data_IF_644142286724
#
_entry.id   IF_644142286724
#
_cell.length_a   1.000
_cell.length_b   1.000
_cell.length_c   1.000
_cell.angle_alpha   90.00
_cell.angle_beta   90.00
_cell.angle_gamma   90.00
#
_symmetry.space_group_name_H-M   'P 1'
#
loop_
_entity.id
_entity.type
_entity.pdbx_description
1 polymer ?
#
# COMPACT_ATOMS: atom_id res chain seq x y z
N UNK A 1 5.97 -5.66 -34.93
CA UNK A 1 4.74 -5.16 -34.08
C UNK A 1 5.21 -4.23 -32.81
N UNK A 2 4.39 -2.74 -32.37
CA UNK A 2 4.64 -2.27 -31.13
C UNK A 2 4.74 -3.25 -30.00
N UNK A 3 5.01 -2.62 -28.96
CA UNK A 3 5.23 -3.61 -27.69
C UNK A 3 3.61 -2.75 -27.64
N UNK A 4 2.70 -3.62 -26.78
CA UNK A 4 1.37 -3.29 -25.41
C UNK A 4 1.93 -2.80 -24.98
N UNK A 5 1.46 -1.68 -24.45
CA UNK A 5 1.36 -1.15 -23.11
C UNK A 5 0.16 -1.27 -22.15
N UNK A 6 0.19 -1.63 -20.79
CA UNK A 6 -1.16 -2.03 -19.83
C UNK A 6 -1.55 -0.81 -19.97
N UNK A 7 -1.10 0.30 -20.21
CA UNK A 7 -2.22 2.37 -20.13
C UNK A 7 -2.92 1.81 -21.04
N UNK A 8 -2.67 1.42 -22.74
CA UNK A 8 -3.34 1.20 -23.79
C UNK A 8 -5.14 0.56 -22.87
N UNK A 9 -5.03 -0.41 -22.60
CA UNK A 9 -6.10 -0.85 -22.17
C UNK A 9 -7.05 -0.19 -21.42
N UNK A 10 -6.30 0.69 -20.11
CA UNK A 10 -6.75 1.22 -19.33
C UNK A 10 -7.93 2.95 -19.60
N UNK A 11 -7.04 3.18 -20.70
CA UNK A 11 -7.34 4.40 -21.24
C UNK A 11 -8.34 3.98 -22.31
N UNK A 12 -8.60 2.56 -22.92
CA UNK A 12 -9.53 2.23 -23.57
C UNK A 12 -10.84 1.89 -22.64
N UNK A 13 -10.81 1.34 -21.70
CA UNK A 13 -12.00 0.94 -20.41
C UNK A 13 -12.38 2.63 -20.12
N UNK A 14 -11.87 3.73 -20.01
CA UNK A 14 -11.71 5.05 -19.70
C UNK A 14 -12.66 5.67 -20.49
N UNK A 15 -12.14 5.62 -21.53
CA UNK A 15 -13.33 5.91 -22.44
C UNK A 15 -14.24 5.72 -22.99
N UNK A 16 -14.39 4.63 -22.66
CA UNK A 16 -15.90 4.12 -23.17
C UNK A 16 -16.31 3.87 -21.67
N UNK A 17 -15.75 4.48 -20.76
CA UNK A 17 -16.66 4.79 -19.35
C UNK A 17 -17.73 5.97 -19.30
N UNK A 18 -16.83 6.94 -19.82
CA UNK A 18 -17.57 8.49 -20.26
C UNK A 18 -18.39 9.30 -19.10
N UNK A 19 -18.15 8.88 -17.65
CA UNK A 19 -18.37 9.72 -16.66
C UNK A 19 -17.59 10.58 -16.76
N UNK A 20 -18.13 12.14 -16.80
CA UNK A 20 -17.42 13.52 -16.92
C UNK A 20 -15.94 13.46 -17.80
N UNK A 21 -16.47 14.61 -17.90
CA UNK A 21 -15.27 15.98 -18.89
C UNK A 21 -14.37 16.24 -18.34
N UNK A 22 -13.21 15.61 -16.97
CA UNK A 22 -12.28 15.88 -16.22
C UNK A 22 -11.25 14.94 -17.10
N UNK A 23 -10.65 15.52 -17.68
CA UNK A 23 -8.95 14.93 -18.28
C UNK A 23 -7.82 14.16 -17.44
N UNK A 24 -8.61 12.85 -17.39
CA UNK A 24 -7.51 11.80 -16.41
C UNK A 24 -6.86 11.98 -16.85
N UNK A 25 -5.46 11.94 -15.93
CA UNK A 25 -4.12 12.01 -16.19
C UNK A 25 -3.86 10.12 -17.06
N UNK A 26 -3.31 10.14 -17.92
CA UNK A 26 -2.73 8.44 -18.53
C UNK A 26 -2.18 8.15 -17.40
N UNK A 27 -2.71 6.78 -17.03
CA UNK A 27 -1.85 5.81 -16.08
C UNK A 27 -0.38 5.50 -16.43
N UNK A 28 0.11 5.85 -15.59
CA UNK A 28 1.90 5.80 -15.07
C UNK A 28 2.60 6.87 -15.75
N UNK A 29 2.44 7.82 -14.73
CA UNK A 29 2.95 9.00 -14.77
C UNK A 29 2.67 9.82 -15.69
N UNK A 30 1.24 9.84 -16.02
CA UNK A 30 0.90 10.24 -17.32
C UNK A 30 1.18 10.45 -18.69
N UNK A 31 1.57 9.18 -18.88
CA UNK A 31 2.28 8.55 -19.74
C UNK A 31 3.54 8.95 -20.45
N UNK A 32 4.25 9.82 -19.20
CA UNK A 32 5.58 10.41 -19.08
C UNK A 32 6.69 9.04 -18.78
N UNK A 33 6.43 7.84 -18.15
CA UNK A 33 6.93 6.70 -17.76
C UNK A 33 7.85 6.22 -18.74
N UNK A 34 9.11 6.61 -18.41
CA UNK A 34 10.46 5.91 -19.15
C UNK A 34 10.52 4.58 -19.60
N UNK A 35 10.12 3.66 -18.64
CA UNK A 35 9.48 2.28 -18.27
C UNK A 35 8.39 1.94 -18.47
N UNK A 36 7.46 2.15 -19.38
CA UNK A 36 5.92 1.87 -18.81
C UNK A 36 5.80 0.27 -19.27
N UNK A 37 4.68 -0.50 -18.28
CA UNK A 37 4.30 -1.72 -17.97
C UNK A 37 4.04 -2.29 -19.17
N UNK A 38 4.59 -2.87 -20.04
CA UNK A 38 4.56 -4.00 -21.29
C UNK A 38 4.05 -4.86 -20.51
N UNK A 39 3.07 -5.34 -21.44
CA UNK A 39 2.73 -6.68 -21.73
C UNK A 39 3.14 -8.12 -22.28
N UNK A 40 3.67 -9.04 -21.68
CA UNK A 40 4.75 -10.36 -21.89
C UNK A 40 3.75 -11.02 -22.12
N UNK A 41 4.33 -12.01 -23.38
CA UNK A 41 3.93 -13.24 -24.21
C UNK A 41 3.76 -15.13 -22.81
N UNK A 42 3.78 -14.32 -21.75
CA UNK A 42 3.06 -15.34 -20.02
C UNK A 42 2.44 -14.57 -19.40
N UNK A 43 2.07 -15.05 -18.68
CA UNK A 43 1.31 -14.80 -17.03
C UNK A 43 1.36 -13.32 -16.69
N UNK A 44 0.64 -12.08 -17.00
CA UNK A 44 1.35 -10.90 -16.31
C UNK A 44 0.31 -10.30 -14.97
N UNK A 45 1.46 -10.53 -14.05
CA UNK A 45 0.88 -9.77 -12.57
C UNK A 45 0.39 -8.69 -12.53
N UNK A 46 -0.40 -8.19 -11.79
CA UNK A 46 -0.52 -6.60 -11.54
C UNK A 46 -0.63 -6.88 -10.06
N UNK A 47 0.10 -6.18 -9.40
CA UNK A 47 0.28 -5.90 -7.78
C UNK A 47 -1.21 -4.93 -7.42
N UNK A 48 -2.18 -5.41 -6.83
CA UNK A 48 -3.34 -4.78 -6.03
C UNK A 48 -2.31 -4.19 -4.57
N UNK A 49 -2.71 -2.50 -4.33
CA UNK A 49 -2.06 -1.95 -3.72
C UNK A 49 -2.86 -1.43 -2.29
N UNK A 50 -4.15 -1.65 -1.95
CA UNK A 50 -4.86 -1.25 -1.03
C UNK A 50 -4.48 -0.83 0.16
N UNK A 51 -5.08 0.71 0.56
CA UNK A 51 -5.03 1.23 1.67
C UNK A 51 -5.96 2.20 2.39
N UNK A 52 -5.73 2.67 3.22
CA UNK A 52 -6.26 4.24 3.78
C UNK A 52 -5.20 5.15 3.24
N UNK A 53 -4.11 4.88 3.22
CA UNK A 53 -3.06 6.26 2.92
C UNK A 53 -3.40 7.16 3.50
N UNK A 54 -3.59 7.42 4.65
CA UNK A 54 -4.33 8.73 5.63
C UNK A 54 -2.84 9.63 6.78
N UNK A 55 -2.27 9.92 6.19
CA UNK A 55 -1.61 9.93 4.59
C UNK A 55 -0.58 8.81 4.50
N UNK A 56 -0.50 8.93 2.93
CA UNK A 56 0.77 8.06 2.36
C UNK A 56 2.17 8.38 2.81
N UNK A 57 3.30 7.42 3.06
CA UNK A 57 4.18 8.04 3.82
C UNK A 57 4.98 6.77 2.68
N UNK A 58 7.01 7.32 3.30
CA UNK A 58 8.26 6.44 2.26
C UNK A 58 7.83 4.94 2.99
N UNK A 59 7.17 4.59 4.24
CA UNK A 59 7.67 2.98 4.28
C UNK A 59 6.49 2.34 2.95
N UNK A 60 5.47 3.29 2.82
CA UNK A 60 4.27 2.32 1.74
C UNK A 60 4.73 2.13 0.45
N UNK A 61 5.60 3.29 -0.03
CA UNK A 61 6.31 3.25 -1.61
C UNK A 61 7.57 2.23 -0.99
N UNK A 62 8.40 1.89 -0.04
CA UNK A 62 9.74 1.10 0.09
C UNK A 62 9.15 -0.36 0.09
N UNK A 63 7.87 -0.72 0.69
CA UNK A 63 7.37 -1.90 0.70
C UNK A 63 6.80 -2.12 -1.16
N UNK A 64 5.94 -1.48 -2.02
CA UNK A 64 5.73 -1.31 -2.76
C UNK A 64 6.96 -1.04 -4.05
N UNK A 65 7.84 -0.95 -3.78
CA UNK A 65 9.06 -0.87 -4.41
C UNK A 65 9.78 -2.56 -4.13
N UNK A 66 10.00 -2.65 -3.07
CA UNK A 66 10.98 -4.17 -2.29
C UNK A 66 10.05 -5.37 -3.13
N UNK A 67 8.57 -5.65 -2.70
CA UNK A 67 7.94 -6.48 -3.56
C UNK A 67 8.15 -6.34 -5.25
N UNK A 68 8.04 -5.15 -5.85
CA UNK A 68 8.10 -4.78 -7.20
C UNK A 68 8.98 -5.72 -7.77
N UNK A 69 10.11 -5.39 -7.16
CA UNK A 69 11.73 -5.63 -7.68
C UNK A 69 12.38 -6.81 -7.26
N UNK A 70 11.78 -7.87 -6.20
CA UNK A 70 12.29 -8.34 -5.24
C UNK A 70 11.51 -9.70 -4.97
N UNK A 71 10.07 -9.89 -5.51
CA UNK A 71 9.41 -10.68 -5.37
C UNK A 71 8.98 -12.14 -5.88
N UNK A 72 9.91 -11.64 -6.76
CA UNK A 72 10.55 -13.02 -7.78
C UNK A 72 10.34 -13.17 -9.59
N UNK A 73 11.38 -13.45 -9.93
CA UNK A 73 11.12 -13.65 -11.49
C UNK A 73 10.06 -14.19 -11.91
N UNK A 74 9.74 -14.96 -11.24
CA UNK A 74 8.59 -16.21 -11.56
C UNK A 74 6.82 -15.79 -11.55
N UNK A 75 6.92 -14.64 -11.10
CA UNK A 75 5.38 -13.68 -11.08
C UNK A 75 5.83 -12.89 -12.13
N UNK A 76 6.49 -12.51 -12.56
CA UNK A 76 6.27 -11.51 -13.76
C UNK A 76 5.33 -10.65 -13.56
N UNK A 77 5.78 -9.69 -12.25
CA UNK A 77 5.06 -8.55 -11.96
C UNK A 77 5.26 -7.48 -12.68
N UNK A 78 4.28 -7.29 -13.45
CA UNK A 78 4.83 -5.79 -14.56
C UNK A 78 3.95 -4.45 -14.74
N UNK A 79 3.12 -4.14 -13.13
CA UNK A 79 2.01 -2.78 -12.87
C UNK A 79 2.05 -3.44 -11.45
N UNK A 80 1.51 -2.09 -10.55
CA UNK A 80 0.93 -1.76 -9.07
C UNK A 80 0.27 -1.24 -9.42
N UNK A 81 -1.30 -1.17 -8.93
CA UNK A 81 -2.20 -0.12 -8.68
C UNK A 81 -2.67 0.36 -7.34
N UNK A 82 -2.28 1.06 -6.84
CA UNK A 82 -2.77 1.48 -5.93
C UNK A 82 -4.07 2.29 -5.51
N UNK A 83 -4.57 1.86 -4.36
CA UNK A 83 -6.22 2.23 -4.44
C UNK A 83 -6.64 2.83 -2.85
N UNK A 84 -7.20 3.66 -3.36
CA UNK A 84 -7.12 4.58 -1.63
C UNK A 84 -9.12 4.10 -1.24
N UNK A 85 -9.08 3.60 0.51
CA UNK A 85 -10.22 3.28 0.45
C UNK A 85 -11.10 4.35 0.39
N UNK A 86 -12.26 4.35 0.62
CA UNK A 86 -13.83 5.61 0.62
C UNK A 86 -13.44 6.47 1.59
N UNK A 87 -13.84 7.52 1.76
CA UNK A 87 -13.88 8.48 2.72
C UNK A 87 -14.92 7.80 3.50
N UNK A 88 -15.79 7.18 3.56
CA UNK A 88 -17.09 7.03 4.68
C UNK A 88 -16.92 5.93 5.28
N UNK A 89 -15.76 4.97 4.24
CA UNK A 89 -14.85 3.95 5.22
C UNK A 89 -13.54 4.47 6.24
N UNK A 90 -12.93 5.14 5.45
CA UNK A 90 -12.05 6.14 6.25
C UNK A 90 -12.27 6.56 7.69
N UNK A 91 -13.34 7.68 7.63
CA UNK A 91 -14.32 8.05 8.88
C UNK A 91 -14.78 6.87 9.61
N UNK A 92 -15.49 6.07 9.68
CA UNK A 92 -15.58 4.90 10.63
C UNK A 92 -14.77 4.18 10.50
N UNK A 93 -13.25 4.01 10.48
CA UNK A 93 -12.10 3.95 10.89
C UNK A 93 -11.41 4.31 11.90
N UNK A 94 -11.72 5.84 11.57
CA UNK A 94 -10.94 6.86 12.43
C UNK A 94 -11.75 7.56 13.96
N UNK A 95 -13.12 7.16 13.20
CA UNK A 95 -14.57 7.34 14.18
C UNK A 95 -13.86 6.76 15.60
N UNK A 96 -13.22 5.97 15.79
CA UNK A 96 -12.92 4.96 16.85
C UNK A 96 -11.80 5.55 17.58
N UNK A 97 -10.99 6.97 17.03
CA UNK A 97 -9.81 7.42 17.54
C UNK A 97 -9.98 9.33 18.15
N UNK A 98 -9.46 9.26 19.01
CA UNK A 98 -9.42 10.61 19.75
C UNK A 98 -9.02 11.76 19.06
N UNK A 99 -8.48 11.90 17.80
CA UNK A 99 -7.64 12.87 17.10
C UNK A 99 -7.12 11.92 16.00
N UNK A 100 -7.88 12.47 14.99
CA UNK A 100 -7.60 11.90 13.30
C UNK A 100 -7.14 12.87 12.10
N UNK A 101 -6.30 13.27 11.72
CA UNK A 101 -6.20 13.84 10.83
C UNK A 101 -7.75 12.92 9.54
N UNK A 102 -8.36 13.65 8.61
CA UNK A 102 -9.20 12.89 8.05
C UNK A 102 -8.89 13.55 6.95
N UNK A 103 -8.07 12.81 5.80
CA UNK A 103 -7.84 13.31 4.33
C UNK A 103 -9.27 13.16 3.52
N UNK A 104 -9.34 13.73 2.62
CA UNK A 104 -10.56 12.75 1.25
C UNK A 104 -9.56 12.36 0.65
N UNK A 105 -10.27 11.33 -0.05
CA UNK A 105 -9.67 10.30 -0.90
C UNK A 105 -8.80 11.19 -1.87
N UNK A 106 -9.70 11.84 -2.67
CA UNK A 106 -8.61 12.55 -3.71
C UNK A 106 -7.60 13.35 -3.33
N UNK A 107 -7.26 13.75 -1.72
CA UNK A 107 -6.37 14.63 -1.59
C UNK A 107 -5.05 13.22 -1.01
N UNK A 108 -5.52 11.73 -0.54
CA UNK A 108 -4.70 11.10 -0.38
C UNK A 108 -4.57 10.39 -1.84
N UNK A 109 -5.15 10.43 -2.88
CA UNK A 109 -4.26 9.96 -3.97
C UNK A 109 -3.62 10.75 -4.63
N UNK A 110 -3.83 12.55 -4.38
CA UNK A 110 -3.17 12.73 -5.03
C UNK A 110 -1.86 13.31 -4.07
N UNK A 111 -1.58 13.02 -2.90
CA UNK A 111 -0.14 12.98 -1.79
C UNK A 111 0.34 11.21 -2.19
N UNK A 112 -0.52 10.85 -3.17
CA UNK A 112 0.38 9.53 -3.93
C UNK A 112 1.17 10.09 -5.37
N UNK A 113 0.05 10.87 -5.94
CA UNK A 113 0.72 11.49 -7.71
C UNK A 113 2.01 12.56 -7.27
N UNK A 114 1.68 13.23 -6.53
CA UNK A 114 2.51 14.99 -6.15
C UNK A 114 2.93 15.00 -7.47
N UNK A 115 4.01 15.31 -7.78
CA UNK A 115 4.94 15.92 -8.97
C UNK A 115 5.22 14.44 -10.04
N UNK A 116 4.52 13.43 -9.48
CA UNK A 116 5.01 12.00 -9.87
C UNK A 116 5.42 11.07 -9.04
N UNK A 117 4.75 9.73 -9.26
CA UNK A 117 5.20 8.22 -8.31
C UNK A 117 6.54 8.19 -8.83
N UNK A 118 7.77 8.36 -7.69
CA UNK A 118 8.98 7.64 -8.04
C UNK A 118 9.31 6.21 -8.57
N UNK A 119 8.03 5.60 -9.97
CA UNK A 119 8.44 4.38 -10.10
C UNK A 119 7.57 4.84 -11.78
N UNK A 120 8.04 4.03 -12.65
CA UNK A 120 7.05 4.24 -13.97
C UNK A 120 5.86 3.13 -13.57
N UNK A 121 5.74 2.42 -13.22
CA UNK A 121 4.90 0.65 -13.16
C UNK A 121 4.00 0.93 -12.06
N UNK A 122 3.68 1.84 -11.32
CA UNK A 122 2.63 2.16 -10.40
C UNK A 122 1.77 3.50 -11.02
N UNK A 123 0.42 2.75 -10.65
CA UNK A 123 -0.74 3.70 -11.10
C UNK A 123 -1.96 3.90 -9.85
N UNK A 124 -2.28 5.38 -9.29
CA UNK A 124 -3.41 5.32 -8.41
C UNK A 124 -4.46 5.48 -9.43
N UNK A 125 -5.45 4.33 -8.98
CA UNK A 125 -6.95 4.25 -9.21
C UNK A 125 -7.53 5.47 -8.99
N UNK A 126 -8.20 5.96 -10.27
CA UNK A 126 -9.00 7.26 -9.77
C UNK A 126 -10.29 7.08 -9.29
N UNK A 127 -10.90 6.18 -9.70
CA UNK A 127 -12.33 6.33 -8.89
C UNK A 127 -12.69 5.30 -7.38
N UNK A 128 -13.49 5.10 -7.02
CA UNK A 128 -13.67 5.01 -5.64
C UNK A 128 -13.24 3.37 -5.66
N UNK A 129 -12.72 3.20 -4.48
CA UNK A 129 -12.53 2.06 -3.83
C UNK A 129 -13.50 0.70 -4.39
N UNK A 130 -14.92 1.57 -4.29
CA UNK A 130 -16.04 0.72 -4.32
C UNK A 130 -16.57 0.06 -6.33
N UNK A 131 -15.62 1.19 -7.10
CA UNK A 131 -16.08 0.86 -8.00
C UNK A 131 -15.12 0.06 -8.80
N UNK A 132 -13.78 -0.51 -7.72
CA UNK A 132 -12.73 -1.63 -8.07
C UNK A 132 -13.24 -2.72 -8.74
N UNK A 133 -14.23 -3.13 -8.13
CA UNK A 133 -14.61 -4.92 -8.89
C UNK A 133 -14.97 -4.77 -10.10
N UNK A 134 -15.47 -3.44 -10.63
CA UNK A 134 -16.20 -3.17 -12.26
C UNK A 134 -15.08 -2.80 -12.91
N UNK A 135 -14.37 -2.22 -12.36
CA UNK A 135 -12.93 -2.11 -13.49
C UNK A 135 -12.56 -3.30 -13.24
N UNK A 136 -11.66 -3.92 -12.63
CA UNK A 136 -10.91 -5.00 -12.45
C UNK A 136 -11.82 -5.87 -13.18
N UNK A 137 -13.43 -6.33 -13.72
CA UNK A 137 -13.79 -6.85 -14.18
C UNK A 137 -14.05 -6.60 -15.72
N UNK A 138 -13.84 -5.52 -15.95
CA UNK A 138 -13.53 -5.05 -17.50
C UNK A 138 -11.80 -4.85 -17.98
N UNK A 139 -11.31 -4.67 -17.29
CA UNK A 139 -9.80 -4.81 -17.26
C UNK A 139 -9.74 -6.21 -17.61
N UNK A 140 -9.72 -7.30 -16.62
CA UNK A 140 -9.52 -8.77 -17.10
C UNK A 140 -10.40 -9.26 -18.73
N UNK A 141 -11.23 -8.50 -18.73
CA UNK A 141 -12.05 -8.84 -20.33
C UNK A 141 -11.20 -8.56 -21.81
N UNK A 142 -11.02 -6.86 -21.41
CA UNK A 142 -10.37 -6.06 -22.26
C UNK A 142 -9.03 -6.85 -23.32
N UNK A 143 -8.57 -7.32 -21.78
CA UNK A 143 -6.68 -7.86 -21.72
C UNK A 143 -7.40 -9.33 -22.56
N UNK A 144 -8.21 -10.00 -22.54
CA UNK A 144 -8.39 -11.21 -22.98
C UNK A 144 -8.79 -12.09 -24.04
N UNK A 145 -9.75 -10.88 -24.63
CA UNK A 145 -10.18 -10.34 -26.26
C UNK A 145 -8.86 -10.56 -26.44
N UNK A 146 -7.72 -10.24 -26.19
CA UNK A 146 -6.33 -9.60 -26.97
C UNK A 146 -5.46 -10.85 -26.86
N UNK A 147 -5.90 -12.06 -26.03
CA UNK A 147 -5.82 -13.42 -25.88
C UNK A 147 -4.24 -12.61 -24.74
N UNK A 148 -4.32 -12.36 -23.60
CA UNK A 148 -3.97 -11.38 -22.86
C UNK A 148 -3.94 -12.37 -21.45
N UNK A 149 -3.20 -12.90 -20.94
CA UNK A 149 -3.74 -13.49 -19.41
C UNK A 149 -3.15 -12.72 -18.03
N UNK A 150 -3.87 -12.13 -17.10
CA UNK A 150 -3.82 -11.26 -16.41
C UNK A 150 -4.09 -11.98 -15.05
N UNK A 151 -3.16 -11.77 -14.05
CA UNK A 151 -3.38 -12.14 -12.59
C UNK A 151 -3.07 -11.19 -11.65
N UNK A 152 -4.29 -10.87 -10.64
CA UNK A 152 -3.83 -9.69 -9.33
C UNK A 152 -3.12 -10.12 -8.49
N UNK A 153 -2.26 -9.90 -8.13
CA UNK A 153 -1.48 -10.18 -6.42
C UNK A 153 -2.20 -9.20 -5.59
N UNK A 154 -2.51 -9.42 -4.54
CA UNK A 154 -2.53 -8.57 -3.24
C UNK A 154 -1.15 -8.23 -2.50
N UNK A 155 -0.95 -6.67 -2.13
CA UNK A 155 -0.18 -6.76 -1.75
C UNK A 155 -0.47 -5.75 -0.58
N UNK A 156 -0.22 -6.76 0.68
CA UNK A 156 -0.68 -5.63 2.09
C UNK A 156 0.71 -5.44 3.03
N UNK A 157 0.57 -4.62 3.77
CA UNK A 157 1.45 -4.49 4.87
C UNK A 157 1.33 -5.81 5.60
N UNK A 158 2.61 -5.43 6.95
CA UNK A 158 3.03 -6.31 7.28
C UNK A 158 2.25 -6.84 8.88
N UNK A 159 0.96 -5.87 8.71
CA UNK A 159 0.37 -6.15 10.02
C UNK A 159 -1.11 -6.55 9.41
N UNK A 160 -1.14 -6.91 8.29
CA UNK A 160 -2.23 -6.81 7.58
C UNK A 160 -2.68 -8.63 7.35
N UNK A 161 -1.23 -9.48 7.19
CA UNK A 161 -1.49 -10.78 7.06
C UNK A 161 -0.44 -11.37 8.24
N UNK A 162 -1.04 -11.94 9.61
CA UNK A 162 -0.39 -12.25 10.94
C UNK A 162 -0.27 -13.36 10.78
N UNK A 163 0.28 -14.10 12.10
CA UNK A 163 0.39 -15.57 12.13
C UNK A 163 -0.89 -16.18 12.74
N UNK A 164 -1.50 -15.61 13.18
CA UNK A 164 -2.64 -16.21 14.09
C UNK A 164 -4.00 -15.51 13.12
N UNK A 165 -3.20 -14.47 12.53
CA UNK A 165 -4.94 -14.21 11.66
C UNK A 165 -4.83 -14.64 10.00
N UNK A 166 -3.56 -15.37 9.37
CA UNK A 166 -3.59 -15.78 8.51
C UNK A 166 -4.12 -14.53 7.13
N UNK A 167 -4.27 -15.59 6.08
CA UNK A 167 -4.59 -14.39 4.73
C UNK A 167 -5.78 -14.77 4.39
N UNK A 168 -7.06 -13.90 4.55
CA UNK A 168 -8.39 -13.83 3.57
C UNK A 168 -8.48 -13.56 2.48
N UNK A 169 -8.71 -14.82 1.26
CA UNK A 169 -8.82 -14.11 -0.13
C UNK A 169 -9.81 -13.45 -0.95
N UNK A 170 -10.46 -13.67 -0.03
CA UNK A 170 -12.10 -13.42 -0.34
C UNK A 170 -11.93 -11.33 -0.11
N UNK A 171 -11.17 -11.23 0.80
CA UNK A 171 -11.40 -9.66 0.93
C UNK A 171 -11.29 -8.60 0.03
N UNK A 172 -10.38 -9.08 -1.40
CA UNK A 172 -10.07 -8.27 -2.38
C UNK A 172 -10.30 -9.51 -3.53
N UNK A 173 -10.58 -10.28 -3.48
CA UNK A 173 -11.09 -11.61 -4.20
C UNK A 173 -9.39 -11.72 -5.01
N UNK A 174 -8.22 -11.89 -4.19
CA UNK A 174 -7.63 -12.32 -5.00
C UNK A 174 -6.88 -13.19 -3.95
N UNK A 175 -6.49 -14.67 -4.92
CA UNK A 175 -5.68 -16.02 -4.17
C UNK A 175 -4.51 -15.89 -3.39
N UNK A 176 -3.97 -14.86 -4.84
CA UNK A 176 -2.33 -14.96 -4.37
C UNK A 176 -2.15 -13.01 -3.80
N UNK A 177 -1.48 -13.29 -2.34
CA UNK A 177 -0.76 -12.06 -1.37
C UNK A 177 0.30 -12.23 -1.05
N UNK A 178 1.25 -10.92 -1.32
CA UNK A 178 2.66 -10.76 -1.13
C UNK A 178 2.62 -9.75 0.25
N UNK A 179 3.50 -10.15 0.72
CA UNK A 179 3.93 -9.35 2.29
C UNK A 179 5.47 -9.10 2.40
N UNK A 180 5.84 -8.25 2.96
CA UNK A 180 7.27 -7.80 3.19
C UNK A 180 7.08 -7.09 4.42
N UNK A 181 8.38 -7.22 5.33
CA UNK A 181 9.11 -6.60 6.83
C UNK A 181 10.22 -5.68 6.39
N UNK A 182 10.14 -5.01 5.19
CA UNK A 182 11.34 -3.64 4.80
C UNK A 182 10.71 -2.36 5.49
N UNK A 183 9.72 -2.71 5.29
CA UNK A 183 8.86 -1.02 5.92
C UNK A 183 8.26 -1.31 7.95
N UNK A 184 8.19 -2.61 8.02
CA UNK A 184 8.34 -2.63 9.62
C UNK A 184 8.34 -4.37 9.86
N UNK A 185 8.67 -4.80 10.92
CA UNK A 185 8.82 -6.35 11.43
C UNK A 185 6.96 -7.15 11.17
N UNK A 186 6.94 -8.03 10.59
CA UNK A 186 5.89 -9.12 10.68
C UNK A 186 6.13 -9.79 11.81
N UNK A 187 5.00 -10.54 12.72
CA UNK A 187 4.72 -10.88 13.92
C UNK A 187 5.11 -12.51 13.50
N UNK A 188 5.55 -12.98 12.76
CA UNK A 188 5.89 -14.71 12.37
C UNK A 188 7.47 -14.41 11.62
N UNK A 189 7.93 -13.75 11.70
CA UNK A 189 9.53 -13.67 11.24
C UNK A 189 10.48 -13.89 12.76
N UNK A 190 11.29 -15.02 12.69
CA UNK A 190 12.25 -15.15 13.56
C UNK A 190 13.74 -15.23 13.17
N UNK A 191 14.63 -15.05 13.75
CA UNK A 191 16.06 -15.17 13.16
C UNK A 191 16.55 -15.93 12.35
N UNK A 192 15.98 -17.32 12.78
CA UNK A 192 16.40 -18.60 11.71
C UNK A 192 14.88 -19.30 11.48
N UNK A 193 13.95 -18.62 11.22
CA UNK A 193 12.84 -19.56 11.56
C UNK A 193 11.60 -18.69 10.67
N UNK A 194 10.53 -19.08 10.14
CA UNK A 194 8.92 -18.56 10.13
C UNK A 194 7.78 -19.20 11.13
N UNK A 195 7.16 -18.38 11.51
CA UNK A 195 6.24 -19.12 12.04
C UNK A 195 4.84 -19.43 11.32
N UNK A 196 4.48 -20.26 10.83
CA UNK A 196 3.33 -20.90 10.55
C UNK A 196 2.58 -20.33 10.49
N UNK A 197 1.52 -19.82 8.89
CA UNK A 197 -0.04 -18.92 9.11
C UNK A 197 -0.73 -19.42 9.15
N UNK A 198 -1.44 -19.04 9.91
CA UNK A 198 -3.03 -20.31 10.44
C UNK A 198 -3.90 -20.06 9.14
N UNK A 199 -4.32 -21.17 8.62
CA UNK A 199 -4.90 -21.43 7.39
C UNK A 199 -4.12 -21.98 6.24
N UNK A 200 -2.40 -21.89 6.61
CA UNK A 200 -1.71 -21.93 5.59
C UNK A 200 -0.86 -23.65 5.45
N UNK A 201 0.57 -24.04 4.80
CA UNK A 201 0.21 -24.56 4.71
C UNK A 201 2.28 -24.39 5.29
N UNK A 202 3.14 -25.03 5.57
CA UNK A 202 4.35 -24.93 5.95
C UNK A 202 5.48 -24.09 5.35
N UNK A 203 5.74 -23.41 5.43
CA UNK A 203 6.74 -22.50 4.50
C UNK A 203 7.70 -23.07 3.64
N UNK A 204 7.93 -22.91 2.31
CA UNK A 204 8.67 -23.51 1.46
C UNK A 204 9.31 -22.24 1.27
N UNK A 205 10.87 -22.05 0.97
CA UNK A 205 11.85 -21.44 0.42
C UNK A 205 11.41 -21.53 -1.32
N UNK A 206 11.66 -20.67 -1.91
CA UNK A 206 12.31 -20.12 -3.30
C UNK A 206 13.40 -20.43 -3.23
N UNK A 207 13.62 -21.78 -4.25
CA UNK A 207 15.40 -22.13 -4.03
C UNK A 207 15.98 -20.83 -5.07
N UNK A 208 16.87 -19.79 -4.65
CA UNK A 208 17.46 -19.67 -5.19
C UNK A 208 19.08 -19.78 -4.30
N UNK A 209 20.13 -19.83 -5.51
CA UNK A 209 21.17 -20.67 -5.22
C UNK A 209 22.44 -19.90 -4.07
N UNK A 210 21.89 -18.98 -4.03
CA UNK A 210 22.99 -17.47 -3.37
C UNK A 210 22.94 -16.65 -2.43
N UNK A 211 21.69 -17.45 -1.45
CA UNK A 211 21.54 -16.46 -0.02
C UNK A 211 21.56 -17.60 1.36
N UNK A 212 22.11 -16.42 2.09
CA UNK A 212 21.62 -16.37 3.50
C UNK A 212 20.13 -16.81 3.87
N UNK A 213 20.18 -18.22 4.67
CA UNK A 213 18.43 -18.61 4.86
C UNK A 213 17.29 -17.37 4.87
N UNK A 214 17.96 -16.27 5.46
CA UNK A 214 16.95 -15.38 6.10
C UNK A 214 16.78 -14.35 5.26
N UNK A 215 17.18 -14.11 3.41
CA UNK A 215 17.00 -13.63 2.54
C UNK A 215 16.02 -14.49 1.61
N UNK A 216 15.94 -15.08 1.85
CA UNK A 216 14.97 -16.39 0.48
C UNK A 216 13.57 -15.61 0.94
N UNK A 217 13.28 -15.60 -0.69
CA UNK A 217 11.34 -15.52 -0.85
C UNK A 217 10.83 -16.91 -0.31
N UNK A 218 10.06 -17.01 0.76
CA UNK A 218 9.11 -17.64 1.64
C UNK A 218 7.71 -17.95 0.86
N UNK A 219 6.99 -19.08 0.81
CA UNK A 219 6.08 -19.12 -0.05
C UNK A 219 5.10 -20.38 1.05
N UNK A 220 3.66 -19.50 1.60
CA UNK A 220 2.88 -20.87 1.79
C UNK A 220 1.41 -21.26 0.98
N UNK A 221 0.85 -22.56 1.00
CA UNK A 221 -0.43 -22.50 0.30
C UNK A 221 -1.43 -22.12 1.16
N UNK A 222 -2.47 -21.59 1.16
CA UNK A 222 -4.08 -21.68 1.65
C UNK A 222 -4.56 -22.78 1.76
N UNK A 223 -4.75 -23.53 2.66
CA UNK A 223 -5.70 -24.77 3.38
C UNK A 223 -7.05 -24.81 3.18
N UNK A 224 -7.83 -24.03 3.35
CA UNK A 224 -9.01 -23.70 3.89
C UNK A 224 -10.04 -23.09 2.12
N UNK A 225 -9.41 -22.50 1.75
CA UNK A 225 -10.21 -21.37 0.66
C UNK A 225 -9.95 -22.09 -0.74
N UNK A 226 -10.80 -21.66 -1.57
CA UNK A 226 -11.16 -22.17 -2.55
C UNK A 226 -11.13 -21.04 -4.12
N UNK A 227 -10.61 -20.20 -4.64
CA UNK A 227 -9.38 -21.49 -5.15
C UNK A 227 -8.42 -21.10 -4.37
N UNK A 228 -7.70 -22.27 -3.68
CA UNK A 228 -6.36 -22.36 -3.29
C UNK A 228 -5.34 -21.16 -3.91
N UNK A 229 -4.92 -20.02 -2.99
CA UNK A 229 -3.88 -19.25 -3.41
C UNK A 229 -2.56 -19.41 -2.42
N UNK A 230 -1.56 -18.66 -2.56
CA UNK A 230 0.00 -18.07 -1.88
C UNK A 230 -0.41 -17.44 -1.24
N UNK A 231 0.45 -17.43 -0.21
CA UNK A 231 1.06 -16.13 0.32
C UNK A 231 2.42 -16.13 0.29
N UNK A 232 3.17 -15.30 0.13
CA UNK A 232 4.30 -14.99 -0.12
C UNK A 232 5.13 -13.70 0.45
N UNK A 233 6.07 -14.32 1.27
CA UNK A 233 6.89 -13.19 2.49
C UNK A 233 8.20 -12.98 1.54
N UNK A 234 8.43 -11.73 1.22
CA UNK A 234 9.73 -11.10 0.80
C UNK A 234 10.27 -10.39 2.15
N UNK A 235 11.05 -11.35 2.84
CA UNK A 235 12.08 -10.78 3.30
C UNK A 235 13.00 -9.48 2.81
N UNK A 236 13.32 -8.58 4.11
CA UNK A 236 14.06 -7.43 3.78
C UNK A 236 15.50 -8.32 4.36
N UNK A 237 16.28 -7.51 3.73
CA UNK A 237 17.75 -7.79 4.96
C UNK A 237 17.71 -6.96 6.37
N UNK A 238 17.85 -7.56 7.21
CA UNK A 238 17.39 -7.34 8.58
C UNK A 238 18.48 -6.18 9.01
N UNK A 239 19.54 -5.91 8.70
CA UNK A 239 20.15 -4.79 9.01
C UNK A 239 20.48 -3.65 8.31
N UNK A 240 19.17 -3.63 7.12
CA UNK A 240 18.89 -2.85 6.28
C UNK A 240 17.49 -2.29 6.58
N UNK A 241 16.56 -3.37 7.95
CA UNK A 241 15.33 -2.29 8.19
C UNK A 241 15.64 -0.88 9.08
N UNK A 242 15.26 -0.16 8.85
CA UNK A 242 14.92 1.11 9.68
C UNK A 242 14.30 0.57 10.54
N UNK A 243 14.82 1.38 12.15
CA UNK A 243 14.55 0.63 13.14
C UNK A 243 13.50 1.86 13.74
N UNK A 244 13.28 2.93 12.79
CA UNK A 244 12.55 3.93 13.44
C UNK A 244 11.26 4.49 11.82
N UNK A 245 10.70 2.98 11.35
CA UNK A 245 10.43 2.99 10.01
C UNK A 245 9.13 3.89 10.00
N UNK A 246 8.99 5.42 8.53
CA UNK A 246 7.76 6.25 8.46
C UNK A 246 6.22 5.25 8.38
N UNK A 247 5.87 6.04 9.69
CA UNK A 247 4.66 5.79 9.33
C UNK A 247 3.24 6.81 9.25
N UNK A 248 2.16 6.47 8.91
CA UNK A 248 0.97 7.52 9.25
C UNK A 248 0.98 7.93 10.81
N UNK A 249 1.25 6.94 11.93
CA UNK A 249 1.34 7.04 12.85
C UNK A 249 2.49 8.32 13.63
N UNK A 250 3.59 8.05 13.09
CA UNK A 250 4.53 9.19 13.26
C UNK A 250 4.24 10.23 12.67
N UNK A 251 3.81 10.16 11.03
CA UNK A 251 2.95 11.70 11.03
C UNK A 251 2.10 12.57 11.30
N UNK A 252 1.21 11.45 12.27
CA UNK A 252 0.38 12.39 13.35
C UNK A 252 1.14 12.90 14.10
N UNK A 253 1.80 12.14 14.72
CA UNK A 253 2.88 12.64 15.99
C UNK A 253 3.47 13.32 15.90
N UNK A 254 3.88 14.01 14.92
CA UNK A 254 4.94 15.19 14.10
C UNK A 254 4.26 16.16 14.51
N UNK A 255 2.67 16.21 13.67
CA UNK A 255 1.98 17.22 13.64
C UNK A 255 1.38 18.02 14.75
N UNK A 256 0.56 16.59 15.84
CA UNK A 256 0.52 17.33 17.28
C UNK A 256 1.75 17.65 18.39
N UNK A 257 2.65 17.73 18.03
CA UNK A 257 3.86 17.51 18.68
C UNK A 257 5.28 18.59 18.65
N UNK A 258 5.30 19.36 17.25
CA UNK A 258 5.66 20.15 16.40
C UNK A 258 4.93 21.50 16.15
N UNK A 259 5.50 22.69 16.13
CA UNK A 259 4.87 23.83 15.20
C UNK A 259 4.88 23.88 13.70
N UNK A 260 3.65 24.63 13.32
CA UNK A 260 3.33 24.10 11.82
C UNK A 260 4.50 24.41 10.95
N UNK A 261 5.22 25.51 11.39
CA UNK A 261 6.18 26.53 10.60
C UNK A 261 7.56 25.25 9.96
N UNK A 262 7.82 24.14 11.35
CA UNK A 262 8.56 22.97 11.39
C UNK A 262 8.22 21.65 10.73
N UNK A 263 6.39 21.64 10.07
CA UNK A 263 6.18 20.61 9.63
C UNK A 263 6.79 19.83 8.58
N UNK A 264 7.51 20.62 7.37
CA UNK A 264 7.46 20.19 6.33
C UNK A 264 9.05 19.98 6.51
N UNK A 265 9.97 20.30 7.12
CA UNK A 265 11.41 19.87 7.53
C UNK A 265 11.38 18.30 8.16
N UNK A 266 10.27 18.72 8.90
CA UNK A 266 9.81 17.34 9.75
C UNK A 266 9.01 15.96 9.06
N UNK A 267 8.50 16.50 7.96
CA UNK A 267 7.70 15.41 7.47
C UNK A 267 9.09 15.06 6.54
N UNK A 268 10.15 15.38 5.96
CA UNK A 268 10.58 14.85 4.97
C UNK A 268 11.31 13.79 5.47
N UNK A 269 11.50 12.70 4.13
CA UNK A 269 11.59 11.15 4.41
C UNK A 269 11.04 10.41 5.13
N UNK A 270 10.05 10.62 5.75
CA UNK A 270 8.63 10.39 6.20
C UNK A 270 7.08 10.12 5.47
N UNK A 271 6.66 11.57 5.11
CA UNK A 271 5.36 12.03 4.06
C UNK A 271 6.26 11.90 2.95
N UNK A 272 5.43 11.23 1.68
CA UNK A 272 5.61 10.88 0.13
C UNK A 272 6.24 12.40 -0.18
N UNK A 273 4.84 13.17 -0.50
CA UNK A 273 5.19 14.86 -0.74
C UNK A 273 4.69 15.82 0.52
N UNK A 274 5.86 15.79 1.40
CA UNK A 274 5.67 16.66 2.47
C UNK A 274 5.00 18.25 2.32
N UNK A 275 5.15 18.94 1.04
CA UNK A 275 4.82 20.44 0.94
C UNK A 275 3.21 19.69 0.87
N UNK A 276 2.76 18.94 -0.24
CA UNK A 276 1.37 19.07 -0.86
C UNK A 276 1.05 18.48 0.52
N UNK A 277 1.02 17.69 1.51
CA UNK A 277 0.33 17.51 2.96
C UNK A 277 0.40 18.34 3.76
N UNK A 278 1.51 19.17 3.86
CA UNK A 278 1.56 20.67 4.91
C UNK A 278 0.59 21.58 4.53
N UNK A 279 0.52 21.84 3.32
CA UNK A 279 -1.01 22.62 2.25
C UNK A 279 -2.41 21.95 2.65
N UNK A 280 -2.48 21.02 2.28
CA UNK A 280 -3.55 20.08 2.91
C UNK A 280 -4.17 19.93 4.38
N UNK A 281 -2.77 20.20 5.31
CA UNK A 281 -3.42 19.92 6.60
C UNK A 281 -3.76 21.51 7.22
N UNK A 282 -3.26 21.76 6.48
CA UNK A 282 -3.58 24.16 6.74
C UNK A 282 -5.31 24.34 6.67
N UNK A 283 -5.58 23.74 5.33
CA UNK A 283 -6.94 23.56 5.33
C UNK A 283 -7.83 22.83 6.01
N UNK A 284 -7.43 21.89 7.21
CA UNK A 284 -7.85 21.18 8.22
C UNK A 284 -8.67 22.22 9.44
N UNK A 285 -9.47 22.44 9.90
CA UNK A 285 -10.27 22.88 10.71
C UNK A 285 -9.20 22.70 12.33
N UNK A 286 -8.15 23.36 13.29
CA UNK A 286 -7.55 23.42 13.77
C UNK A 286 -7.70 22.16 15.01
N UNK A 287 -7.27 21.75 15.37
CA UNK A 287 -7.28 20.00 16.55
C UNK A 287 -8.36 20.60 17.06
N UNK A 288 -9.54 20.34 17.69
CA UNK A 288 -10.59 20.75 18.62
C UNK A 288 -9.90 20.38 20.08
N UNK A 289 -9.16 20.18 20.10
CA UNK A 289 -8.43 20.36 21.71
C UNK A 289 -7.00 20.21 21.61
N UNK A 290 -5.93 21.27 22.48
CA UNK A 290 -4.62 21.19 22.88
C UNK A 290 -4.31 20.16 23.04
N UNK A 291 -3.33 19.84 22.35
CA UNK A 291 -2.85 18.62 23.65
C UNK A 291 -2.78 19.00 24.98
N UNK A 292 -3.07 18.46 25.92
CA UNK A 292 -3.14 18.76 27.39
C UNK A 292 -1.61 18.69 27.37
N UNK A 293 -1.26 19.91 28.59
CA UNK A 293 -0.19 20.41 28.42
C UNK A 293 0.21 19.57 29.53
N UNK A 294 2.15 18.96 29.97
CA UNK A 294 2.35 18.04 30.74
C UNK A 294 2.13 18.58 32.06
N UNK A 295 2.08 20.00 32.17
CA UNK A 295 1.44 20.30 33.24
C UNK A 295 -0.45 20.25 33.76
N UNK A 296 -1.18 20.03 32.43
CA UNK A 296 -2.47 19.40 32.95
C UNK A 296 -2.56 17.84 33.39
N UNK A 297 -1.37 17.40 32.79
CA UNK A 297 -1.28 15.64 33.18
C UNK A 297 -0.71 15.66 34.61
N UNK A 298 0.09 16.52 34.81
CA UNK A 298 0.94 16.53 36.42
C UNK A 298 -0.49 16.55 37.48
N UNK A 299 -1.53 17.78 36.62
CA UNK A 299 -2.53 17.78 37.63
C UNK A 299 -3.75 17.08 37.98
N UNK A 300 -3.99 16.51 37.14
CA UNK A 300 -4.60 15.75 37.06
C UNK A 300 -4.06 14.36 37.87
N UNK A 301 -2.96 13.98 37.65
CA UNK A 301 -1.97 12.63 38.31
C UNK A 301 -1.83 12.91 40.02
N UNK A 302 -1.34 14.33 40.28
CA UNK A 302 -1.94 15.11 41.74
C UNK A 302 -3.12 15.18 42.11
N UNK A 303 -4.26 14.99 41.26
CA UNK A 303 -5.88 14.96 42.23
C UNK A 303 -6.58 13.87 42.07
N UNK A 304 -5.84 12.19 41.36
CA UNK A 304 -6.17 11.41 41.38
C UNK A 304 -5.37 10.43 42.97
N UNK A 305 -4.39 10.83 43.43
CA UNK A 305 -3.62 10.53 44.11
C UNK A 305 -4.62 11.40 46.05
N UNK A 306 -5.27 12.25 45.76
CA UNK A 306 -5.82 12.91 46.78
C UNK A 306 -7.12 12.69 47.44
N UNK A 307 -8.11 11.47 46.42
CA UNK A 307 -9.10 11.21 47.24
C UNK A 307 -9.01 9.40 46.97
#
# INVERSE_FOLDING_TARGET
MAPRRLADYIERIKEADQTSSQTTARPFNNGTATQPPIIRGRVNRILIFPGSFNPPHQGHLDILKHVFYNAGADLNIIAAIIITTDDERLKMKMDKRETGIVLSREKRANLWRGDGIPVDWAWVYDNSEASWPGFRTKLVNTLKRDGVDIKFVLLFGPDAITADGGYNPTCWDCGDAITSDISRPVDFRYPNSLRQLAGCTPWVNLQDGRSRFDNKISICRQNRVRPRGTVRFVPCDLDRQPQDAPSSTKIRGIIESSPQEEWEEKLKGVALHPKILVEYLKELPPPTKPAESKEDLAKKQWESIVW
#
